data_IF_581488186638
#
_entry.id   IF_581488186638
#
_cell.length_a   1.000
_cell.length_b   1.000
_cell.length_c   1.000
_cell.angle_alpha   90.00
_cell.angle_beta   90.00
_cell.angle_gamma   90.00
#
_symmetry.space_group_name_H-M   'P 1'
#
loop_
_entity.id
_entity.type
_entity.pdbx_description
1 polymer ?
#
# COMPACT_ATOMS: atom_id res chain seq x y z
N UNK A 1 -1.67 -8.14 -6.75
CA UNK A 1 -1.15 -6.84 -6.28
C UNK A 1 -1.90 -5.82 -7.63
N UNK A 2 -2.37 -4.70 -7.12
CA UNK A 2 -2.59 -3.30 -8.22
C UNK A 2 -1.67 -2.16 -8.25
N UNK A 3 -1.15 -1.96 -9.23
CA UNK A 3 0.04 -0.93 -9.32
C UNK A 3 -0.51 0.38 -9.83
N UNK A 4 -0.18 1.49 -8.96
CA UNK A 4 -0.42 2.76 -10.07
C UNK A 4 1.06 3.38 -10.00
N UNK A 5 1.64 3.43 -10.95
CA UNK A 5 3.48 3.81 -11.21
C UNK A 5 3.47 5.51 -11.32
N UNK A 6 4.13 5.82 -10.64
CA UNK A 6 4.28 7.45 -10.83
C UNK A 6 5.84 7.64 -12.41
N UNK A 7 5.34 8.69 -12.71
CA UNK A 7 6.54 8.45 -14.22
C UNK A 7 7.54 9.38 -14.10
N UNK A 8 7.86 9.82 -12.81
CA UNK A 8 9.23 9.76 -12.10
C UNK A 8 9.43 8.91 -10.75
N UNK A 9 9.43 7.71 -10.38
CA UNK A 9 9.57 6.93 -9.42
C UNK A 9 10.44 7.37 -8.45
N UNK A 10 10.20 8.02 -7.03
CA UNK A 10 11.16 8.32 -6.01
C UNK A 10 10.98 7.77 -5.06
N UNK A 11 9.49 7.07 -4.80
CA UNK A 11 9.60 6.25 -3.84
C UNK A 11 8.19 5.45 -3.75
N UNK A 12 8.62 4.04 -3.69
CA UNK A 12 7.57 3.04 -3.75
C UNK A 12 6.99 2.62 -2.13
N UNK A 13 5.60 2.73 -2.04
CA UNK A 13 4.71 2.30 -1.08
C UNK A 13 3.81 1.10 -1.49
N UNK A 14 3.54 -0.30 -0.29
CA UNK A 14 2.47 -0.58 -0.22
C UNK A 14 1.54 -0.71 0.71
N UNK A 15 -0.06 -0.34 0.25
CA UNK A 15 -0.36 -0.01 0.90
C UNK A 15 -2.17 -1.31 0.88
N UNK A 16 -2.32 -1.58 2.22
CA UNK A 16 -3.73 -2.17 2.59
C UNK A 16 -5.18 -1.27 2.29
N UNK A 17 -5.87 -1.78 1.92
CA UNK A 17 -6.61 -1.35 1.27
C UNK A 17 -8.26 -1.38 1.23
N UNK A 18 -9.08 -1.05 1.20
CA UNK A 18 -10.85 -1.83 1.67
C UNK A 18 -11.15 -0.77 1.10
N UNK A 19 -12.36 -1.12 -0.26
CA UNK A 19 -13.14 -0.32 -1.29
C UNK A 19 -13.84 0.41 -0.48
N UNK A 20 -14.67 -0.71 1.03
CA UNK A 20 -15.61 0.20 1.66
C UNK A 20 -15.45 1.28 2.85
N UNK A 21 -13.90 1.34 2.35
CA UNK A 21 -13.14 2.51 3.49
C UNK A 21 -13.56 3.99 3.05
N UNK A 22 -13.53 4.85 4.06
CA UNK A 22 -13.43 6.55 3.36
C UNK A 22 -12.70 6.68 2.67
N UNK A 23 -11.21 6.50 3.93
CA UNK A 23 -10.29 7.21 3.43
C UNK A 23 -9.21 6.44 2.64
N UNK A 24 -9.89 5.22 2.44
CA UNK A 24 -9.29 4.56 1.32
C UNK A 24 -9.69 5.18 -0.21
N UNK A 25 -10.93 5.74 -0.38
CA UNK A 25 -11.45 6.58 -0.94
C UNK A 25 -10.88 7.95 -1.26
N UNK A 26 -10.74 8.65 -0.32
CA UNK A 26 -10.14 9.82 -0.69
C UNK A 26 -8.26 9.41 -0.48
N UNK A 27 -7.92 8.31 -0.53
CA UNK A 27 -6.44 8.12 -0.81
C UNK A 27 -6.60 8.05 -2.32
N UNK A 28 -7.13 7.40 -2.75
CA UNK A 28 -7.28 6.66 -4.46
C UNK A 28 -7.42 7.71 -5.30
N UNK A 29 -8.33 8.86 -4.68
CA UNK A 29 -9.19 9.96 -5.41
C UNK A 29 -7.94 11.09 -5.75
N UNK A 30 -6.75 10.64 -4.77
CA UNK A 30 -5.92 11.74 -4.65
C UNK A 30 -4.57 10.71 -5.78
N UNK A 31 -4.56 9.98 -6.11
CA UNK A 31 -3.50 9.24 -7.14
C UNK A 31 -2.91 9.61 -7.95
N UNK A 32 -3.57 10.66 -8.78
CA UNK A 32 -2.53 11.36 -9.68
C UNK A 32 -1.28 12.70 -8.70
N UNK A 33 -2.32 12.44 -7.30
CA UNK A 33 -0.65 13.61 -7.12
C UNK A 33 0.02 13.37 -6.47
N UNK A 34 -0.55 12.02 -5.54
CA UNK A 34 1.10 10.75 -5.42
C UNK A 34 1.89 10.36 -6.55
N UNK A 35 1.58 10.09 -7.80
CA UNK A 35 2.55 9.86 -8.95
C UNK A 35 2.83 11.25 -9.03
N UNK A 36 2.58 12.20 -9.36
CA UNK A 36 2.77 12.98 -9.45
C UNK A 36 4.47 14.00 -9.14
N UNK A 37 3.93 13.35 -7.22
CA UNK A 37 5.46 13.62 -6.53
C UNK A 37 6.29 12.26 -6.28
N UNK A 38 6.26 11.27 -7.79
CA UNK A 38 6.61 10.39 -7.35
C UNK A 38 6.49 9.10 -6.33
N UNK A 39 5.44 9.25 -6.07
CA UNK A 39 5.26 8.52 -5.61
C UNK A 39 4.34 6.88 -5.72
N UNK A 40 4.94 5.81 -6.28
CA UNK A 40 4.49 4.81 -7.00
C UNK A 40 3.27 3.53 -5.37
N UNK A 41 2.03 3.83 -5.66
CA UNK A 41 1.15 2.91 -4.57
C UNK A 41 1.00 1.50 -5.39
N UNK A 42 1.26 0.58 -4.36
CA UNK A 42 0.95 -0.55 -4.34
C UNK A 42 -0.25 -0.89 -3.88
N UNK A 43 -1.25 -1.58 -4.12
CA UNK A 43 -2.36 -2.30 -3.20
C UNK A 43 -2.17 -3.76 -3.44
N UNK A 44 -2.95 -3.48 -1.77
CA UNK A 44 -2.75 -4.89 -1.60
C UNK A 44 -4.51 -4.96 -0.92
N UNK A 45 -5.20 -6.04 -0.73
CA UNK A 45 -6.55 -5.86 -0.62
C UNK A 45 -6.64 -6.25 1.09
N UNK A 46 -7.68 -5.76 2.19
CA UNK A 46 -7.42 -6.10 3.51
C UNK A 46 -9.23 -5.55 3.88
N UNK A 47 -9.55 -6.51 3.38
CA UNK A 47 -11.27 -6.19 4.05
C UNK A 47 -11.40 -6.84 5.34
N UNK A 48 -11.84 -5.33 6.16
CA UNK A 48 -11.69 -4.81 7.47
C UNK A 48 -12.83 -5.70 8.16
N UNK A 49 -14.04 -5.99 6.99
CA UNK A 49 -15.26 -7.00 7.79
C UNK A 49 -14.90 -8.51 8.10
N UNK A 50 -13.88 -8.77 7.59
CA UNK A 50 -13.25 -10.35 7.69
C UNK A 50 -13.69 -10.76 6.32
N UNK A 51 -13.03 -12.07 6.09
CA UNK A 51 -12.73 -12.96 5.18
C UNK A 51 -14.11 -13.07 4.46
N UNK A 52 -15.14 -13.60 5.12
CA UNK A 52 -16.67 -13.76 4.70
C UNK A 52 -17.09 -12.50 4.02
N UNK A 53 -16.54 -11.53 4.22
CA UNK A 53 -17.31 -10.22 3.91
C UNK A 53 -17.86 -9.71 2.68
N UNK A 54 -18.72 -8.94 2.16
CA UNK A 54 -19.09 -8.52 0.70
C UNK A 54 -18.14 -7.89 0.03
N UNK A 55 -17.23 -7.48 1.14
CA UNK A 55 -16.42 -6.54 0.67
C UNK A 55 -14.83 -7.60 0.24
N UNK A 56 -14.32 -8.71 0.81
CA UNK A 56 -13.65 -9.44 0.49
C UNK A 56 -14.16 -9.95 -1.59
N UNK A 57 -15.32 -10.30 -1.15
CA UNK A 57 -15.49 -11.23 -2.30
C UNK A 57 -15.65 -9.57 -3.42
N UNK A 58 -16.08 -8.79 -3.70
CA UNK A 58 -15.97 -7.62 -4.43
C UNK A 58 -14.26 -7.53 -4.82
N UNK A 59 -13.61 -7.29 -3.73
CA UNK A 59 -12.15 -6.91 -3.98
C UNK A 59 -11.63 -8.41 -4.17
N UNK A 60 -12.35 -9.05 -4.30
CA UNK A 60 -11.62 -10.76 -5.14
C UNK A 60 -12.12 -10.47 -6.70
N UNK A 61 -13.24 -10.38 -6.73
CA UNK A 61 -13.38 -9.50 -8.39
C UNK A 61 -12.49 -8.61 -8.60
N UNK A 62 -12.44 -7.71 -8.44
CA UNK A 62 -11.42 -6.60 -8.90
C UNK A 62 -9.93 -7.15 -8.72
N UNK A 63 -9.19 -8.01 -8.16
CA UNK A 63 -7.97 -8.63 -8.23
C UNK A 63 -7.96 -9.83 -9.77
N UNK A 64 -9.18 -10.41 -10.23
CA UNK A 64 -9.18 -11.13 -10.86
C UNK A 64 -9.58 -10.51 -12.51
N UNK A 65 -10.08 -9.08 -12.20
CA UNK A 65 -10.43 -8.80 -14.06
C UNK A 65 -9.26 -8.81 -14.52
N UNK A 66 -9.00 -8.35 -15.79
CA UNK A 66 -8.17 -8.31 -16.95
C UNK A 66 -7.36 -7.24 -16.64
N UNK A 67 -8.33 -5.61 -15.93
CA UNK A 67 -7.65 -4.73 -16.03
C UNK A 67 -7.82 -4.21 -14.78
N UNK A 68 -6.98 -4.64 -13.68
CA UNK A 68 -7.56 -4.29 -12.29
C UNK A 68 -7.31 -2.94 -11.59
N UNK A 69 -6.45 -2.35 -12.54
CA UNK A 69 -6.49 -0.70 -12.47
C UNK A 69 -7.63 0.37 -12.73
N UNK A 70 -8.68 -0.40 -13.78
CA UNK A 70 -9.70 0.17 -14.46
C UNK A 70 -10.60 -0.64 -13.23
N UNK A 71 -10.88 -1.90 -12.97
CA UNK A 71 -12.12 -2.53 -12.34
C UNK A 71 -12.02 -2.07 -10.72
N UNK A 72 -10.90 -1.28 -10.03
CA UNK A 72 -10.73 -0.40 -8.85
C UNK A 72 -10.69 1.25 -8.84
N UNK A 73 -10.57 1.39 -9.93
CA UNK A 73 -10.58 2.85 -10.30
C UNK A 73 -12.83 2.77 -10.24
N UNK A 74 -12.82 1.94 -11.35
CA UNK A 74 -14.55 2.22 -11.33
C UNK A 74 -15.42 1.86 -9.98
N UNK A 75 -14.69 0.79 -9.16
CA UNK A 75 -14.90 0.53 -7.83
C UNK A 75 -15.13 1.74 -6.86
N UNK A 76 -13.98 2.18 -6.64
CA UNK A 76 -13.83 3.75 -5.99
C UNK A 76 -14.46 5.07 -6.57
N UNK A 77 -14.76 4.72 -7.97
CA UNK A 77 -16.18 6.11 -8.25
C UNK A 77 -17.38 5.53 -8.02
N UNK A 78 -17.61 4.00 -7.38
CA UNK A 78 -19.05 3.75 -7.02
C UNK A 78 -20.00 3.26 -8.11
N UNK A 79 -19.31 2.74 -9.46
CA UNK A 79 -19.60 1.84 -10.34
C UNK A 79 -20.31 0.47 -10.98
N UNK A 80 -19.58 -0.15 -9.17
CA UNK A 80 -20.13 -1.74 -8.71
C UNK A 80 -18.69 -2.19 -9.43
N UNK A 81 -18.72 -3.77 -8.98
CA UNK A 81 -17.99 -4.37 -9.45
C UNK A 81 -18.77 -5.29 -10.44
N UNK A 82 -18.05 -6.12 -11.17
CA UNK A 82 -18.02 -6.77 -12.17
C UNK A 82 -17.66 -8.41 -11.66
N UNK A 83 -18.64 -9.43 -11.43
CA UNK A 83 -17.55 -10.71 -10.90
C UNK A 83 -16.82 -11.25 -12.05
N UNK A 84 -15.91 -11.75 -11.31
CA UNK A 84 -14.65 -12.22 -11.77
C UNK A 84 -14.07 -13.34 -10.72
N UNK A 85 -13.09 -13.90 -11.38
CA UNK A 85 -12.73 -15.52 -10.62
C UNK A 85 -11.37 -16.01 -11.12
N UNK A 86 -10.53 -16.43 -10.37
CA UNK A 86 -8.84 -16.69 -11.34
C UNK A 86 -8.06 -16.47 -9.44
N UNK A 87 -6.79 -17.47 -9.33
CA UNK A 87 -6.28 -17.94 -8.42
C UNK A 87 -6.00 -17.09 -7.45
N UNK A 88 -6.00 -15.87 -7.48
CA UNK A 88 -5.76 -14.43 -6.55
C UNK A 88 -6.17 -15.16 -5.05
N UNK A 89 -5.50 -15.23 -4.02
CA UNK A 89 -6.47 -15.75 -2.92
C UNK A 89 -6.52 -14.11 -1.77
N UNK A 90 -7.53 -13.86 -1.21
CA UNK A 90 -7.31 -12.11 -0.68
C UNK A 90 -7.40 -12.98 1.05
N UNK A 91 -7.67 -13.62 0.97
CA UNK A 91 -6.83 -14.19 2.46
C UNK A 91 -5.37 -13.81 2.51
N UNK A 92 -4.32 -14.48 1.78
CA UNK A 92 -2.78 -14.03 1.82
C UNK A 92 -2.72 -12.85 1.95
N UNK A 93 -2.76 -11.95 1.51
CA UNK A 93 -3.08 -10.60 1.21
C UNK A 93 -3.41 -10.05 2.90
N UNK A 94 -4.80 -10.24 3.28
CA UNK A 94 -5.38 -9.91 4.42
C UNK A 94 -4.30 -10.75 5.62
N UNK A 95 -3.76 -12.12 5.87
CA UNK A 95 -2.94 -12.48 6.41
C UNK A 95 -1.82 -12.01 6.42
N UNK A 96 -1.13 -11.57 5.22
CA UNK A 96 0.21 -10.64 5.23
C UNK A 96 -0.02 -9.49 5.98
N UNK A 97 -1.18 -8.36 6.03
CA UNK A 97 -1.77 -7.18 6.74
C UNK A 97 -1.42 -7.33 8.27
N UNK A 98 -2.18 -8.63 8.60
CA UNK A 98 -2.26 -8.93 9.95
C UNK A 98 -0.61 -9.21 10.76
N UNK A 99 -0.16 -10.16 10.09
CA UNK A 99 1.53 -10.22 10.43
C UNK A 99 2.25 -8.85 10.91
N UNK A 100 1.94 -7.86 9.53
CA UNK A 100 2.94 -6.95 10.00
C UNK A 100 2.15 -5.69 10.86
N UNK A 101 0.64 -6.35 11.50
CA UNK A 101 0.40 -5.61 12.42
C UNK A 101 -0.74 -4.29 11.93
N UNK A 102 -1.22 -4.52 10.74
CA UNK A 102 -2.47 -3.85 10.52
C UNK A 102 -3.48 -4.32 11.24
N UNK A 103 -4.27 -3.57 11.33
CA UNK A 103 -5.29 -3.22 12.54
C UNK A 103 -6.58 -2.41 11.98
N UNK A 104 -6.27 -1.29 10.27
CA UNK A 104 -7.20 -0.33 9.82
C UNK A 104 -6.80 -0.02 8.58
N UNK A 105 -7.43 0.45 7.62
CA UNK A 105 -7.73 1.07 6.49
C UNK A 105 -7.45 2.32 6.05
N UNK A 106 -6.91 3.06 5.33
CA UNK A 106 -5.64 2.63 4.78
C UNK A 106 -4.21 2.48 5.83
N UNK A 107 -3.53 1.50 5.23
CA UNK A 107 -2.26 1.01 6.09
C UNK A 107 -0.87 0.85 5.26
N UNK A 108 -0.01 2.09 5.32
CA UNK A 108 1.13 1.92 4.25
C UNK A 108 1.99 1.59 4.50
N UNK A 109 3.06 0.50 3.82
CA UNK A 109 3.83 -0.67 4.39
C UNK A 109 5.10 0.24 3.59
N UNK A 110 5.92 0.46 4.21
CA UNK A 110 7.68 0.61 3.28
C UNK A 110 8.67 -0.40 2.96
N UNK A 111 9.30 0.10 2.16
CA UNK A 111 10.44 -0.62 1.70
C UNK A 111 11.21 -1.75 2.52
N UNK A 112 11.34 -0.80 3.65
CA UNK A 112 11.50 -1.89 5.10
C UNK A 112 10.99 -2.15 6.10
N UNK A 113 9.23 -2.28 5.65
CA UNK A 113 8.44 -3.13 6.60
C UNK A 113 7.47 -2.25 7.53
N UNK A 114 7.95 -1.13 7.72
CA UNK A 114 8.09 0.12 8.40
C UNK A 114 6.43 0.63 8.09
N UNK A 115 5.85 0.15 9.07
CA UNK A 115 4.19 0.47 8.93
C UNK A 115 3.56 1.72 9.52
N UNK A 116 3.22 2.92 8.52
CA UNK A 116 2.41 4.06 9.03
C UNK A 116 0.67 3.73 8.91
N UNK A 117 0.60 4.17 10.30
CA UNK A 117 -0.75 4.16 9.87
C UNK A 117 -1.90 5.20 10.09
N UNK A 118 -2.79 4.86 8.93
CA UNK A 118 -3.67 5.83 8.73
C UNK A 118 -3.15 6.34 7.45
N UNK A 119 -4.45 7.05 6.74
CA UNK A 119 -4.18 8.14 5.82
C UNK A 119 -3.41 8.98 6.10
N UNK A 120 -2.57 9.31 5.48
CA UNK A 120 -1.54 11.07 5.40
C UNK A 120 -1.96 11.40 3.60
N UNK A 121 -2.26 13.01 3.35
CA UNK A 121 -2.30 13.06 2.31
C UNK A 121 -1.13 13.38 1.11
N UNK A 122 -0.99 13.82 0.04
CA UNK A 122 0.36 13.25 -0.84
C UNK A 122 1.19 14.42 -0.54
N UNK A 123 1.37 15.82 -0.15
CA UNK A 123 2.09 16.42 0.24
C UNK A 123 2.69 16.13 1.43
N UNK A 124 2.23 15.69 2.71
CA UNK A 124 2.26 15.28 4.31
C UNK A 124 3.35 13.66 3.61
N UNK A 125 2.65 13.07 2.88
CA UNK A 125 3.56 11.21 2.84
C UNK A 125 4.68 11.45 2.08
N UNK A 126 4.61 12.18 1.17
CA UNK A 126 6.06 12.54 0.39
C UNK A 126 7.26 13.42 1.39
N UNK A 127 6.73 14.54 2.24
CA UNK A 127 7.49 14.68 3.28
C UNK A 127 7.95 14.25 4.53
N UNK A 128 6.96 12.81 4.75
CA UNK A 128 7.34 11.86 5.96
C UNK A 128 8.44 10.95 5.21
N UNK A 129 8.12 10.87 3.39
CA UNK A 129 9.09 9.52 2.72
C UNK A 129 10.70 10.37 2.98
N UNK A 130 10.79 11.22 2.31
CA UNK A 130 12.32 11.86 1.93
C UNK A 130 12.86 11.85 3.45
N UNK A 131 11.87 12.07 4.66
CA UNK A 131 12.34 12.53 5.59
C UNK A 131 12.53 11.13 6.59
N UNK A 132 11.56 10.07 6.30
CA UNK A 132 12.46 8.45 6.41
C UNK A 132 13.38 8.25 5.81
N UNK A 133 13.64 8.16 4.44
CA UNK A 133 14.75 7.91 4.20
C UNK A 133 15.90 8.10 4.02
N UNK A 134 15.86 9.52 4.52
CA UNK A 134 17.68 10.09 4.89
C UNK A 134 17.59 9.48 6.46
N UNK A 135 16.95 9.40 7.32
CA UNK A 135 17.07 8.98 8.19
C UNK A 135 17.89 7.22 8.40
N UNK A 136 17.05 6.38 7.86
CA UNK A 136 17.10 5.16 7.08
C UNK A 136 18.93 4.86 6.67
N UNK A 137 19.27 5.67 5.53
CA UNK A 137 20.68 5.97 5.33
C UNK A 137 21.61 6.23 6.26
N UNK A 138 21.28 7.44 7.22
CA UNK A 138 22.46 7.60 7.96
C UNK A 138 22.58 6.19 8.72
N UNK A 139 21.27 5.54 9.55
CA UNK A 139 21.61 4.52 10.49
C UNK A 139 22.01 3.42 9.81
N UNK A 140 22.06 2.79 8.93
CA UNK A 140 22.50 1.94 7.88
C UNK A 140 24.21 2.19 8.06
N UNK A 141 24.54 3.40 8.13
CA UNK A 141 26.34 3.97 7.65
C UNK A 141 26.86 3.93 9.32
N UNK A 142 25.99 4.27 10.39
CA UNK A 142 26.08 4.00 11.53
C UNK A 142 26.79 2.41 11.94
N UNK A 143 25.56 1.84 11.52
CA UNK A 143 25.85 0.29 11.80
C UNK A 143 26.74 -0.53 11.01
N UNK A 144 27.18 0.07 9.77
CA UNK A 144 28.19 -0.74 9.14
C UNK A 144 30.09 0.00 9.68
N UNK A 145 29.58 1.09 10.30
CA UNK A 145 31.22 1.41 10.57
C UNK A 145 31.03 1.04 12.22
N UNK A 146 30.48 0.95 12.60
CA UNK A 146 30.72 -0.23 14.51
C UNK A 146 30.92 -1.87 13.90
N UNK A 147 30.44 -2.35 13.24
CA UNK A 147 30.49 -3.71 12.63
C UNK A 147 31.98 -3.87 12.36
N UNK A 148 32.56 -2.74 11.46
CA UNK A 148 33.85 -2.93 11.07
C UNK A 148 34.84 -2.69 12.01
N UNK A 149 34.74 -2.32 12.85
CA UNK A 149 35.38 -1.46 14.16
C UNK A 149 35.86 -2.65 15.20
N UNK A 150 34.65 -3.61 15.49
CA UNK A 150 34.62 -4.81 16.14
C UNK A 150 35.06 -6.64 15.79
N UNK A 151 35.31 -6.36 14.34
CA UNK A 151 36.70 -7.29 13.79
C UNK A 151 37.77 -7.51 13.84
N UNK A 152 37.86 -6.23 14.36
CA UNK A 152 39.72 -5.74 14.10
C UNK A 152 40.16 -6.09 15.82
N UNK A 153 39.46 -6.45 16.67
CA UNK A 153 39.84 -6.75 17.58
C UNK A 153 39.95 -8.82 18.11
#
# INVERSE_FOLDING_TARGET
MIVYKAPDEKHVITVFTDITCGYCHKLHEEMKDYNALGITVRYLAFPRQGLESQAEQDMKSIWCAKDKNKAFDDAMAGKGVKPASCDVNIADHYALGVQLGVSGTPAIVLSNGYVVPGYQGPKEMKAFLDEHQKQTSVNNTRETTETTSSARG
#
